data_IF_779692232531
#
_entry.id   IF_779692232531
#
_cell.length_a   1.000
_cell.length_b   1.000
_cell.length_c   1.000
_cell.angle_alpha   90.00
_cell.angle_beta   90.00
_cell.angle_gamma   90.00
#
_symmetry.space_group_name_H-M   'P 1'
#
loop_
_entity.id
_entity.type
_entity.pdbx_description
1 polymer ?
#
# COMPACT_ATOMS: atom_id res chain seq x y z
N UNK A 1 -7.49 16.01 12.48
CA UNK A 1 -6.58 16.12 13.16
C UNK A 1 -7.83 15.52 14.39
N UNK A 2 -6.91 14.96 15.53
CA UNK A 2 -7.54 14.79 16.69
C UNK A 2 -7.17 15.11 18.14
N UNK A 3 -8.00 15.98 18.68
CA UNK A 3 -7.86 16.46 20.45
C UNK A 3 -7.16 15.57 21.21
N UNK A 4 -6.27 15.73 21.77
CA UNK A 4 -5.97 14.83 22.95
C UNK A 4 -5.70 15.37 24.31
N UNK A 5 -6.86 14.87 24.91
CA UNK A 5 -6.92 14.96 26.59
C UNK A 5 -6.32 13.55 27.64
N UNK A 6 -5.82 14.63 28.51
CA UNK A 6 -4.61 14.06 29.53
C UNK A 6 -5.58 13.51 30.60
N UNK A 7 -6.82 13.04 31.06
CA UNK A 7 -7.38 13.23 32.46
C UNK A 7 -7.31 12.03 33.44
N UNK A 8 -5.81 11.77 34.24
CA UNK A 8 -5.87 10.25 34.93
C UNK A 8 -6.56 11.09 36.04
N UNK A 9 -7.30 9.54 36.86
CA UNK A 9 -7.79 9.91 37.75
C UNK A 9 -9.24 10.01 37.56
N UNK A 10 -9.85 11.03 36.65
CA UNK A 10 -11.20 10.62 36.21
C UNK A 10 -11.99 8.89 35.55
N UNK A 11 -13.36 8.70 36.16
CA UNK A 11 -13.68 7.54 36.30
C UNK A 11 -15.12 8.02 35.46
N UNK A 12 -15.74 6.64 35.30
CA UNK A 12 -17.34 7.44 34.96
C UNK A 12 -18.05 7.51 36.34
N UNK A 13 -19.42 8.43 36.01
CA UNK A 13 -19.74 9.21 34.84
C UNK A 13 -18.74 10.81 34.91
N UNK A 14 -18.08 10.94 35.36
CA UNK A 14 -17.16 12.03 35.52
C UNK A 14 -16.51 12.41 34.08
N UNK A 15 -15.97 11.21 33.73
CA UNK A 15 -15.21 11.31 32.00
C UNK A 15 -16.68 11.31 31.37
N UNK A 16 -17.27 11.15 31.14
CA UNK A 16 -18.74 11.02 30.02
C UNK A 16 -19.05 12.51 29.83
N UNK A 17 -19.31 13.19 31.75
CA UNK A 17 -19.33 14.49 31.49
C UNK A 17 -18.25 15.24 30.66
N UNK A 18 -16.82 15.13 31.05
CA UNK A 18 -16.02 15.72 30.31
C UNK A 18 -15.71 15.94 28.80
N UNK A 19 -16.15 14.31 28.51
CA UNK A 19 -16.20 14.28 27.21
C UNK A 19 -17.14 14.88 26.20
N UNK A 20 -18.61 14.96 26.72
CA UNK A 20 -19.47 15.54 26.31
C UNK A 20 -19.11 16.93 26.56
N UNK A 21 -18.70 18.00 27.19
CA UNK A 21 -18.25 19.48 27.20
C UNK A 21 -17.29 19.64 26.43
N UNK A 22 -16.19 18.88 26.22
CA UNK A 22 -15.33 18.88 25.69
C UNK A 22 -15.61 18.93 23.92
N UNK A 23 -16.59 17.48 23.59
CA UNK A 23 -17.22 17.83 22.22
C UNK A 23 -18.00 19.58 21.87
N UNK A 24 -19.04 19.27 22.73
CA UNK A 24 -19.59 20.88 22.78
C UNK A 24 -19.15 22.10 22.75
N UNK A 25 -18.17 22.37 22.96
CA UNK A 25 -17.03 23.29 22.92
C UNK A 25 -15.58 23.26 21.73
N UNK A 26 -15.47 21.99 20.99
CA UNK A 26 -14.94 22.29 19.98
C UNK A 26 -15.19 23.04 18.91
N UNK A 27 -13.95 23.95 18.37
CA UNK A 27 -14.52 25.18 17.30
C UNK A 27 -14.02 24.14 15.87
N UNK A 28 -14.12 23.05 16.11
CA UNK A 28 -13.99 21.55 14.71
C UNK A 28 -15.00 20.59 14.79
N UNK A 29 -16.82 20.58 14.46
CA UNK A 29 -17.55 19.41 14.16
C UNK A 29 -16.63 17.78 13.71
N UNK A 30 -16.08 18.07 13.39
CA UNK A 30 -15.10 17.12 12.70
C UNK A 30 -13.52 16.54 13.13
N UNK A 31 -13.20 17.38 14.18
CA UNK A 31 -12.19 17.21 14.87
C UNK A 31 -12.25 15.75 15.63
N UNK A 32 -11.45 15.02 15.34
CA UNK A 32 -11.72 13.55 16.91
C UNK A 32 -11.09 13.93 18.04
N UNK A 33 -11.33 13.12 18.99
CA UNK A 33 -10.95 13.12 20.40
C UNK A 33 -10.63 12.00 21.15
N UNK A 34 -9.24 11.80 21.74
CA UNK A 34 -8.54 11.43 21.97
C UNK A 34 -8.51 11.26 23.51
N UNK A 35 -9.32 10.30 24.15
CA UNK A 35 -9.31 10.75 26.14
C UNK A 35 -8.57 9.47 26.56
N UNK A 36 -7.08 10.10 27.10
CA UNK A 36 -6.22 9.40 28.02
C UNK A 36 -6.85 8.88 29.59
N UNK A 37 -7.18 7.97 30.18
CA UNK A 37 -8.28 8.01 30.93
C UNK A 37 -7.31 6.95 31.80
N UNK A 38 -8.04 6.99 33.40
CA UNK A 38 -7.58 5.57 34.12
C UNK A 38 -8.69 4.38 33.57
N UNK A 39 -8.63 3.29 34.05
CA UNK A 39 -9.15 1.82 33.97
C UNK A 39 -10.76 2.51 34.64
N UNK A 40 -11.39 1.88 34.15
CA UNK A 40 -12.81 2.15 34.30
C UNK A 40 -13.63 3.31 33.49
N UNK A 41 -12.82 4.68 33.09
CA UNK A 41 -13.03 5.87 32.76
C UNK A 41 -13.50 5.19 31.28
N UNK A 42 -13.02 4.42 30.80
CA UNK A 42 -14.21 4.39 29.40
C UNK A 42 -15.74 3.76 29.47
N UNK A 43 -16.55 3.83 30.75
CA UNK A 43 -17.08 3.27 30.42
C UNK A 43 -18.11 3.59 30.22
N UNK A 44 -19.39 4.04 29.25
CA UNK A 44 -19.98 4.62 28.81
C UNK A 44 -19.77 5.74 28.07
N UNK A 45 -18.35 5.40 26.97
CA UNK A 45 -17.95 6.19 26.13
C UNK A 45 -18.34 5.52 24.91
N UNK A 46 -19.01 4.84 24.36
CA UNK A 46 -19.80 4.19 23.46
C UNK A 46 -21.40 5.17 23.34
N UNK A 47 -21.71 5.16 24.50
CA UNK A 47 -23.03 6.26 24.54
C UNK A 47 -23.15 7.24 24.03
N UNK A 48 -21.82 8.15 24.67
CA UNK A 48 -21.79 9.41 24.13
C UNK A 48 -21.05 9.44 22.52
N UNK A 49 -20.13 8.73 21.84
CA UNK A 49 -19.88 8.32 21.22
C UNK A 49 -20.62 8.31 20.17
N UNK A 50 -22.04 7.46 20.16
CA UNK A 50 -23.13 7.09 19.53
C UNK A 50 -23.97 8.62 19.53
N UNK A 51 -24.03 9.25 20.62
CA UNK A 51 -24.89 10.52 20.82
C UNK A 51 -24.47 11.35 19.96
N UNK A 52 -23.49 11.94 19.70
CA UNK A 52 -22.62 13.24 18.69
C UNK A 52 -22.34 12.31 17.97
N UNK A 53 -22.50 11.30 17.48
CA UNK A 53 -22.24 10.89 16.08
C UNK A 53 -20.33 10.75 15.44
N UNK A 54 -20.01 9.96 16.55
CA UNK A 54 -18.39 9.70 16.95
C UNK A 54 -18.84 7.80 16.70
N UNK A 55 -17.38 7.69 15.93
CA UNK A 55 -17.20 6.05 15.93
C UNK A 55 -16.01 6.11 17.35
N UNK A 56 -16.11 5.05 17.83
CA UNK A 56 -15.48 4.56 19.32
C UNK A 56 -13.98 3.69 18.78
N UNK A 57 -13.04 3.83 19.38
CA UNK A 57 -12.28 2.66 19.45
C UNK A 57 -11.32 3.05 21.30
N UNK A 58 -11.70 1.62 22.17
CA UNK A 58 -11.14 1.37 23.50
C UNK A 58 -9.85 0.89 23.15
N UNK A 59 -8.48 1.28 23.56
CA UNK A 59 -7.69 0.69 24.01
C UNK A 59 -6.83 0.60 25.11
N UNK A 60 -6.57 -0.45 25.81
CA UNK A 60 -6.05 -0.73 27.36
C UNK A 60 -4.75 -0.63 27.95
N UNK A 61 -4.07 -0.39 28.22
CA UNK A 61 -2.60 -0.67 29.00
C UNK A 61 -3.02 -0.70 30.54
N UNK A 62 -1.76 -1.44 30.99
CA UNK A 62 -1.36 -1.52 32.11
C UNK A 62 -2.20 -0.72 33.39
N UNK A 63 -1.75 0.75 33.54
CA UNK A 63 -2.14 1.64 33.87
C UNK A 63 -3.35 3.01 33.59
N UNK A 64 -3.78 2.48 32.09
CA UNK A 64 -4.28 3.51 31.39
C UNK A 64 -4.87 3.14 30.18
N UNK A 65 -6.28 4.01 30.07
CA UNK A 65 -7.19 3.84 28.93
C UNK A 65 -7.32 4.28 27.60
N UNK A 66 -7.46 4.24 26.64
CA UNK A 66 -7.28 5.28 25.75
C UNK A 66 -8.56 4.69 25.02
N UNK A 67 -9.96 6.19 24.87
CA UNK A 67 -10.89 6.49 24.51
C UNK A 67 -10.41 7.25 23.17
N UNK A 68 -11.03 6.71 21.67
CA UNK A 68 -10.55 7.10 20.74
C UNK A 68 -11.94 7.56 19.85
N UNK A 69 -12.11 8.51 19.63
CA UNK A 69 -13.80 9.02 19.28
C UNK A 69 -13.13 9.59 17.99
N UNK A 70 -13.74 9.25 17.09
CA UNK A 70 -13.96 9.67 15.30
C UNK A 70 -14.89 10.06 14.75
N UNK A 71 -15.40 11.35 14.47
CA UNK A 71 -16.65 11.81 12.99
C UNK A 71 -16.79 10.87 12.50
N UNK A 72 -18.72 10.47 12.32
CA UNK A 72 -19.27 9.73 11.75
C UNK A 72 -19.57 10.06 10.25
N UNK A 73 -19.31 11.95 10.32
CA UNK A 73 -19.27 12.66 9.27
C UNK A 73 -18.31 12.41 8.02
N UNK A 74 -18.18 11.19 7.12
CA UNK A 74 -17.05 10.83 6.34
C UNK A 74 -17.11 12.26 5.32
N UNK A 75 -16.39 13.17 5.43
CA UNK A 75 -15.90 14.21 4.33
C UNK A 75 -15.54 13.51 3.10
N UNK A 76 -16.05 13.49 2.25
CA UNK A 76 -15.26 12.93 0.54
C UNK A 76 -14.65 14.05 0.19
N UNK A 77 -13.24 13.94 0.07
CA UNK A 77 -12.01 14.97 -1.19
C UNK A 77 -12.08 14.03 -1.95
N UNK A 78 -12.03 14.72 -3.58
CA UNK A 78 -11.81 14.73 -4.74
C UNK A 78 -10.50 15.24 -5.16
N UNK A 79 -9.49 14.12 -5.66
CA UNK A 79 -8.13 14.75 -6.40
C UNK A 79 -8.41 13.57 -7.68
N UNK A 80 -8.05 14.07 -9.05
CA UNK A 80 -7.52 13.78 -10.08
C UNK A 80 -6.28 13.98 -10.19
N UNK A 81 -5.14 12.53 -10.65
CA UNK A 81 -3.76 12.47 -10.69
C UNK A 81 -3.75 12.32 -11.95
N UNK A 82 -4.47 12.30 -13.00
CA UNK A 82 -4.46 11.85 -14.34
C UNK A 82 -3.04 13.45 -14.94
N UNK A 83 -2.33 12.49 -15.57
CA UNK A 83 -1.26 13.02 -16.25
C UNK A 83 0.09 13.91 -15.54
N UNK A 84 -0.02 12.87 -14.29
CA UNK A 84 1.09 12.70 -13.46
C UNK A 84 2.24 11.31 -13.79
N UNK A 85 3.09 11.51 -13.43
CA UNK A 85 3.85 10.63 -14.04
C UNK A 85 5.03 10.06 -13.24
N UNK A 86 5.26 8.71 -12.66
CA UNK A 86 5.47 7.82 -11.62
C UNK A 86 6.67 8.61 -11.28
N UNK A 87 7.12 8.94 -9.93
CA UNK A 87 6.18 8.51 -8.72
C UNK A 87 5.23 9.48 -8.31
N UNK A 88 4.83 10.66 -9.05
CA UNK A 88 3.92 11.88 -8.35
C UNK A 88 2.44 11.32 -7.96
N UNK A 89 1.79 10.56 -8.52
CA UNK A 89 0.35 10.01 -7.90
C UNK A 89 0.37 9.41 -6.55
N UNK A 90 1.66 8.91 -6.25
CA UNK A 90 1.61 8.00 -4.94
C UNK A 90 2.19 9.36 -4.00
N UNK A 91 2.82 10.01 -4.09
CA UNK A 91 3.44 10.91 -3.29
C UNK A 91 2.66 12.11 -2.54
N UNK A 92 1.57 12.84 -4.12
CA UNK A 92 0.22 13.35 -4.05
C UNK A 92 -0.30 12.90 -2.72
N UNK A 93 -0.84 11.36 -3.85
CA UNK A 93 -1.94 10.66 -2.51
C UNK A 93 -0.97 10.73 -0.82
N UNK A 94 0.15 10.14 -0.88
CA UNK A 94 0.46 10.28 0.36
C UNK A 94 0.59 11.73 1.73
N UNK A 95 0.82 12.60 0.33
CA UNK A 95 1.01 13.71 1.29
C UNK A 95 -0.49 14.11 1.70
N UNK A 96 -1.38 13.78 0.86
CA UNK A 96 -3.09 13.96 1.21
C UNK A 96 -3.54 13.37 2.16
N UNK A 97 -2.98 12.11 2.13
CA UNK A 97 -3.78 11.31 3.31
C UNK A 97 -3.00 11.37 4.76
N UNK A 98 -1.83 11.91 4.45
CA UNK A 98 -1.01 12.48 6.26
C UNK A 98 -1.55 13.60 6.66
N UNK A 99 -2.16 14.49 5.96
CA UNK A 99 -2.99 15.95 5.99
C UNK A 99 -4.11 15.33 6.44
N UNK A 100 -5.29 14.24 6.10
CA UNK A 100 -6.39 14.27 6.38
C UNK A 100 -6.74 13.60 7.70
N UNK A 101 -7.55 14.16 8.28
CA UNK A 101 -8.43 13.07 9.54
C UNK A 101 -8.96 11.74 9.50
N UNK A 102 -8.27 11.01 10.01
CA UNK A 102 -9.07 10.10 10.40
C UNK A 102 -10.17 9.52 10.39
N UNK A 103 -11.03 8.40 9.56
CA UNK A 103 -12.49 8.61 9.18
C UNK A 103 -12.84 9.26 7.54
N UNK A 104 -11.76 10.22 7.54
CA UNK A 104 -11.91 10.71 6.31
C UNK A 104 -11.62 9.92 5.16
N UNK A 105 -12.57 10.29 3.50
CA UNK A 105 -12.54 9.73 2.73
C UNK A 105 -11.94 10.86 1.81
N UNK A 106 -10.47 10.21 0.99
CA UNK A 106 -9.88 10.47 -0.36
C UNK A 106 -10.44 9.72 -1.49
N UNK A 107 -11.24 10.21 -2.20
CA UNK A 107 -11.29 9.84 -4.01
C UNK A 107 -10.64 10.19 -4.83
N UNK A 108 -9.74 9.51 -5.41
CA UNK A 108 -8.55 9.58 -6.40
C UNK A 108 -8.97 9.24 -7.78
N UNK A 109 -8.68 9.62 -8.75
CA UNK A 109 -8.84 9.58 -10.28
C UNK A 109 -7.95 9.27 -10.70
N UNK A 110 -7.96 8.41 -12.16
CA UNK A 110 -6.82 8.40 -12.98
C UNK A 110 -7.09 7.79 -13.81
N UNK A 111 -6.71 7.85 -14.97
CA UNK A 111 -6.64 7.34 -16.31
C UNK A 111 -6.27 5.91 -16.78
N UNK A 112 -5.37 5.51 -15.74
CA UNK A 112 -4.75 4.27 -15.70
C UNK A 112 -4.99 3.51 -14.40
N UNK A 113 -5.46 2.33 -15.01
CA UNK A 113 -5.87 1.52 -13.76
C UNK A 113 -4.60 0.85 -12.75
N UNK A 114 -3.43 0.75 -13.66
CA UNK A 114 -2.94 0.23 -12.88
C UNK A 114 -2.27 1.45 -11.87
N UNK A 115 -2.05 2.94 -12.16
CA UNK A 115 -1.63 3.82 -11.10
C UNK A 115 -2.77 3.60 -9.96
N UNK A 116 -3.58 3.11 -9.92
CA UNK A 116 -4.51 2.66 -9.07
C UNK A 116 -4.00 1.70 -8.00
N UNK A 117 -3.38 0.77 -8.31
CA UNK A 117 -2.91 -0.74 -7.51
C UNK A 117 -1.73 -0.03 -6.61
N UNK A 118 -1.27 1.20 -7.75
CA UNK A 118 0.37 1.63 -6.55
C UNK A 118 -0.49 2.76 -5.43
N UNK A 119 -1.07 3.25 -6.21
CA UNK A 119 -2.10 4.34 -5.20
C UNK A 119 -2.59 3.25 -3.71
N UNK A 120 -3.81 2.45 -4.09
CA UNK A 120 -3.65 1.22 -3.09
C UNK A 120 -3.00 0.71 -1.92
N UNK A 121 -1.69 0.89 -2.80
CA UNK A 121 -0.63 0.45 -2.02
C UNK A 121 0.18 1.54 -0.80
N UNK A 122 0.07 2.39 -1.42
CA UNK A 122 0.50 3.35 -0.55
C UNK A 122 -0.69 3.76 0.58
N UNK A 123 -1.78 3.64 0.03
CA UNK A 123 -2.84 3.79 1.21
C UNK A 123 -3.18 2.71 2.43
N UNK A 124 -2.29 1.29 1.94
CA UNK A 124 -2.34 0.71 2.69
C UNK A 124 -1.02 0.49 3.98
N UNK A 125 -0.16 0.50 3.15
CA UNK A 125 1.16 1.06 4.14
C UNK A 125 1.38 2.02 5.06
N UNK A 126 -0.02 3.54 5.14
CA UNK A 126 -0.13 4.29 5.59
C UNK A 126 -1.28 3.86 6.53
N UNK A 127 -2.04 2.77 6.86
CA UNK A 127 -3.03 2.26 7.58
C UNK A 127 -4.40 2.43 6.98
N UNK A 128 -4.15 3.03 6.05
CA UNK A 128 -5.73 3.59 5.12
C UNK A 128 -6.23 2.47 4.97
N UNK A 129 -7.54 2.57 4.60
CA UNK A 129 -8.41 1.20 3.90
C UNK A 129 -8.97 1.78 2.61
N UNK A 130 -9.01 0.36 1.47
CA UNK A 130 -9.71 0.54 0.08
C UNK A 130 -11.14 0.72 0.24
N UNK A 131 -12.23 1.29 0.32
CA UNK A 131 -13.09 1.39 0.83
C UNK A 131 -13.96 0.59 -1.11
N UNK A 132 -13.73 1.52 -1.45
CA UNK A 132 -14.38 0.88 -3.31
C UNK A 132 -13.40 1.09 -3.96
N UNK A 133 -13.45 0.76 -5.53
CA UNK A 133 -12.57 1.05 -6.99
C UNK A 133 -13.89 0.84 -7.69
N UNK A 134 -14.05 1.87 -8.80
CA UNK A 134 -14.68 1.65 -9.98
C UNK A 134 -14.56 2.42 -11.26
N UNK A 135 -15.01 3.00 -11.94
CA UNK A 135 -15.00 3.30 -13.55
C UNK A 135 -16.28 4.26 -13.38
N UNK A 136 -15.43 6.03 -13.20
CA UNK A 136 -16.79 7.00 -13.85
C UNK A 136 -15.99 7.34 -14.87
N UNK A 137 -17.29 7.50 -15.66
CA UNK A 137 -16.59 8.15 -17.28
C UNK A 137 -15.38 7.38 -17.53
N UNK A 138 -14.83 8.40 -18.31
CA UNK A 138 -13.35 7.73 -18.99
C UNK A 138 -11.92 8.03 -17.48
N UNK A 139 -12.52 7.36 -16.56
CA UNK A 139 -11.24 7.59 -15.49
C UNK A 139 -11.65 6.75 -14.84
N UNK A 140 -10.47 5.88 -14.00
CA UNK A 140 -10.65 4.87 -13.27
C UNK A 140 -10.72 5.43 -12.09
N UNK A 141 -11.55 5.08 -10.50
CA UNK A 141 -11.42 5.58 -9.17
C UNK A 141 -11.07 4.50 -7.82
N UNK A 142 -10.13 5.39 -7.13
CA UNK A 142 -10.78 4.82 -5.60
C UNK A 142 -10.70 5.62 -4.52
N UNK A 143 -12.02 4.55 -3.48
CA UNK A 143 -11.88 5.81 -2.60
C UNK A 143 -11.56 5.18 -1.57
N UNK A 144 -10.60 5.86 -0.82
CA UNK A 144 -9.36 5.59 0.33
C UNK A 144 -10.06 5.91 1.42
N UNK A 145 -10.46 5.21 2.88
CA UNK A 145 -10.79 5.69 4.14
C UNK A 145 -9.64 6.03 4.95
N UNK A 146 -9.15 7.07 4.76
CA UNK A 146 -8.13 7.60 6.12
C UNK A 146 -8.09 6.22 7.62
N UNK A 147 -7.48 5.75 7.73
CA UNK A 147 -7.36 4.92 9.37
C UNK A 147 -5.88 5.27 9.81
N UNK A 148 -5.78 5.19 11.09
CA UNK A 148 -4.36 5.06 11.92
C UNK A 148 -3.75 3.66 11.78
N UNK A 149 -2.18 3.71 11.55
CA UNK A 149 -2.07 2.50 11.67
C UNK A 149 -1.75 2.08 13.27
N UNK A 150 -2.33 0.93 13.08
CA UNK A 150 -2.18 0.42 14.91
C UNK A 150 -1.03 -0.72 14.27
N UNK A 151 -0.50 -0.63 15.17
CA UNK A 151 1.41 -1.01 15.45
C UNK A 151 0.40 -2.77 16.15
N UNK A 152 0.51 -3.37 15.13
CA UNK A 152 0.45 -5.25 15.72
C UNK A 152 1.71 -5.14 17.07
N UNK A 153 1.97 -5.24 18.37
CA UNK A 153 2.73 -5.79 19.19
C UNK A 153 2.55 -6.57 18.95
N UNK A 154 3.27 -7.66 18.39
CA UNK A 154 3.78 -9.05 18.38
C UNK A 154 4.88 -9.55 17.17
N UNK A 155 5.74 -9.69 17.71
CA UNK A 155 6.58 -10.97 16.57
C UNK A 155 6.19 -12.00 15.86
N UNK A 156 5.01 -11.62 15.15
CA UNK A 156 4.73 -13.11 14.50
C UNK A 156 6.01 -13.94 13.66
N UNK A 157 5.87 -15.32 14.17
CA UNK A 157 6.88 -15.62 13.47
C UNK A 157 7.39 -15.53 11.87
N UNK A 158 8.33 -15.01 11.26
CA UNK A 158 8.54 -14.83 10.29
C UNK A 158 8.93 -15.24 9.03
N UNK A 159 8.41 -16.21 8.01
CA UNK A 159 8.45 -16.88 7.19
C UNK A 159 8.52 -16.34 5.98
N UNK A 160 9.81 -16.59 5.60
CA UNK A 160 10.85 -16.24 4.58
C UNK A 160 10.38 -17.12 2.92
N UNK A 161 9.00 -17.48 2.68
CA UNK A 161 8.92 -17.97 1.92
C UNK A 161 8.43 -16.99 0.45
N UNK A 162 8.89 -16.20 0.32
CA UNK A 162 8.58 -15.15 -0.87
C UNK A 162 10.14 -14.52 -1.02
N UNK A 163 10.23 -14.85 -2.61
CA UNK A 163 11.42 -14.18 -3.10
C UNK A 163 11.70 -12.82 -3.94
N UNK A 164 12.11 -11.94 -3.82
CA UNK A 164 11.97 -10.77 -4.36
C UNK A 164 13.48 -10.72 -5.54
N UNK A 165 12.95 -10.74 -6.58
CA UNK A 165 14.50 -10.49 -7.55
C UNK A 165 14.10 -9.46 -8.29
N UNK A 166 15.27 -8.82 -8.09
CA UNK A 166 15.29 -7.18 -8.32
C UNK A 166 16.57 -7.23 -9.69
N UNK A 167 15.68 -7.29 -11.07
CA UNK A 167 16.46 -6.97 -12.58
C UNK A 167 16.48 -5.73 -13.03
N UNK A 168 17.61 -5.28 -12.91
CA UNK A 168 18.21 -3.93 -13.26
C UNK A 168 19.15 -4.16 -14.86
N UNK A 169 19.42 -5.24 -15.08
CA UNK A 169 20.27 -5.24 -16.34
C UNK A 169 19.17 -5.64 -17.23
N UNK A 170 19.21 -5.26 -18.56
CA UNK A 170 18.52 -5.48 -19.51
C UNK A 170 19.04 -6.49 -20.77
N UNK A 171 18.96 -6.17 -22.09
CA UNK A 171 19.18 -7.90 -22.77
C UNK A 171 20.55 -7.79 -23.31
N UNK A 172 21.49 -6.66 -22.56
CA UNK A 172 22.78 -6.40 -23.24
C UNK A 172 23.56 -7.07 -22.00
N UNK A 173 23.06 -8.00 -21.31
CA UNK A 173 23.86 -8.46 -20.37
C UNK A 173 23.32 -10.19 -20.22
N UNK A 174 23.50 -10.89 -21.08
CA UNK A 174 22.81 -12.27 -20.62
C UNK A 174 22.94 -12.87 -19.64
N UNK A 175 24.03 -12.91 -18.78
CA UNK A 175 24.50 -13.64 -17.91
C UNK A 175 23.35 -13.28 -16.71
N UNK A 176 23.38 -12.12 -16.33
CA UNK A 176 22.34 -11.72 -15.81
C UNK A 176 21.03 -11.48 -16.15
N UNK A 177 20.79 -11.90 -17.52
CA UNK A 177 19.32 -11.98 -17.66
C UNK A 177 18.60 -13.71 -17.40
N UNK A 178 19.99 -14.23 -17.82
CA UNK A 178 19.46 -15.87 -17.47
C UNK A 178 19.22 -16.09 -16.02
N UNK A 179 20.19 -15.61 -15.65
CA UNK A 179 20.25 -16.14 -14.03
C UNK A 179 18.96 -15.35 -13.08
N UNK A 180 18.05 -14.36 -13.39
CA UNK A 180 16.81 -13.83 -13.44
C UNK A 180 16.13 -15.18 -13.21
N UNK A 181 16.00 -15.81 -14.69
CA UNK A 181 14.77 -16.31 -14.64
C UNK A 181 15.19 -18.16 -13.71
N UNK A 182 16.68 -18.22 -14.18
CA UNK A 182 17.02 -19.91 -13.64
C UNK A 182 16.76 -19.83 -11.77
N UNK A 183 17.46 -18.53 -11.28
CA UNK A 183 16.95 -18.32 -9.76
C UNK A 183 15.47 -18.42 -9.64
N UNK A 184 14.60 -17.82 -10.39
CA UNK A 184 13.28 -17.79 -10.20
C UNK A 184 12.90 -19.02 -10.13
N UNK A 185 12.90 -20.12 -11.37
CA UNK A 185 12.30 -21.44 -11.55
C UNK A 185 12.90 -22.24 -10.55
N UNK A 186 14.00 -22.22 -9.89
CA UNK A 186 14.52 -22.75 -8.45
C UNK A 186 14.09 -22.85 -7.22
N UNK A 187 13.63 -21.23 -7.35
CA UNK A 187 13.03 -20.71 -5.82
C UNK A 187 11.51 -21.56 -6.20
N UNK A 188 10.84 -21.16 -7.30
CA UNK A 188 9.46 -21.91 -7.76
C UNK A 188 9.34 -23.44 -7.20
N UNK A 189 10.55 -24.32 -7.81
CA UNK A 189 10.97 -25.12 -7.16
C UNK A 189 10.52 -26.27 -5.94
N UNK A 190 11.13 -24.62 -5.04
CA UNK A 190 11.25 -24.96 -3.96
C UNK A 190 10.19 -24.86 -3.20
N UNK A 191 8.90 -24.81 -3.74
CA UNK A 191 7.75 -23.93 -3.14
C UNK A 191 7.50 -22.66 -2.57
N UNK A 192 8.82 -21.76 -3.00
CA UNK A 192 9.02 -19.82 -2.78
C UNK A 192 7.80 -19.54 -3.79
N UNK A 193 7.15 -18.31 -3.20
CA UNK A 193 6.42 -17.37 -3.99
C UNK A 193 7.81 -16.96 -4.68
N UNK A 194 7.58 -16.33 -5.82
CA UNK A 194 8.63 -15.70 -6.69
C UNK A 194 8.06 -14.05 -7.25
N UNK A 195 8.52 -13.45 -7.42
CA UNK A 195 8.07 -11.73 -7.69
C UNK A 195 9.25 -11.29 -8.63
N UNK A 196 9.45 -10.85 -9.58
CA UNK A 196 10.59 -10.47 -10.37
C UNK A 196 10.09 -8.94 -10.63
N UNK A 197 10.71 -7.71 -10.13
CA UNK A 197 10.70 -6.75 -10.43
C UNK A 197 11.69 -6.33 -11.07
N UNK A 198 11.25 -5.91 -12.92
CA UNK A 198 12.10 -4.89 -13.54
C UNK A 198 11.94 -3.77 -13.57
N UNK A 199 13.51 -3.26 -13.61
CA UNK A 199 13.63 -1.89 -13.15
C UNK A 199 15.24 -1.25 -14.16
N UNK A 200 14.95 0.10 -14.41
CA UNK A 200 16.35 0.49 -15.27
C UNK A 200 16.36 -0.12 -16.60
N UNK A 201 17.23 -1.11 -16.97
CA UNK A 201 17.12 -1.74 -18.50
C UNK A 201 16.65 -2.75 -18.51
N UNK A 202 16.69 -3.64 -17.39
CA UNK A 202 16.02 -4.69 -17.04
C UNK A 202 14.10 -4.71 -17.73
N UNK A 203 13.72 -4.07 -17.89
CA UNK A 203 12.47 -3.65 -18.39
C UNK A 203 12.38 -4.08 -19.97
N UNK A 204 13.97 -3.95 -20.47
CA UNK A 204 13.83 -4.32 -22.07
C UNK A 204 13.69 -5.75 -22.13
N UNK A 205 14.25 -6.60 -20.95
CA UNK A 205 14.09 -8.25 -21.10
C UNK A 205 12.64 -8.92 -20.94
N UNK A 206 11.35 -7.64 -20.24
CA UNK A 206 10.09 -7.73 -20.76
C UNK A 206 9.37 -7.66 -22.14
N UNK A 207 10.20 -6.93 -22.60
CA UNK A 207 9.52 -6.24 -23.89
C UNK A 207 9.22 -7.80 -25.11
N UNK A 208 8.47 -7.56 -25.42
CA UNK A 208 7.93 -9.05 -26.52
C UNK A 208 8.94 -9.18 -27.64
N UNK A 209 9.98 -9.97 -27.60
CA UNK A 209 10.25 -10.21 -28.37
C UNK A 209 11.82 -10.40 -28.27
N UNK A 210 12.21 -9.41 -27.18
CA UNK A 210 13.32 -8.83 -26.55
C UNK A 210 13.86 -10.21 -25.58
N UNK A 211 13.06 -10.72 -24.76
CA UNK A 211 13.95 -11.88 -24.18
C UNK A 211 14.36 -13.47 -25.55
N UNK A 212 13.78 -13.23 -26.21
CA UNK A 212 14.21 -14.07 -27.59
C UNK A 212 15.05 -14.10 -28.16
N UNK A 213 16.00 -12.82 -28.26
CA UNK A 213 17.26 -12.62 -28.74
C UNK A 213 18.56 -12.61 -27.90
N UNK A 214 18.14 -13.04 -26.24
CA UNK A 214 19.35 -13.26 -25.43
C UNK A 214 19.92 -14.55 -25.62
N UNK A 215 21.01 -14.98 -25.95
CA UNK A 215 20.95 -16.28 -26.32
C UNK A 215 22.45 -16.82 -24.79
N UNK A 216 22.63 -17.80 -24.55
CA UNK A 216 23.31 -18.41 -23.56
C UNK A 216 23.72 -19.95 -24.57
N UNK A 217 25.09 -20.53 -24.02
CA UNK A 217 24.85 -21.86 -24.73
C UNK A 217 24.70 -23.13 -24.41
N UNK A 218 24.43 -23.04 -23.06
CA UNK A 218 23.80 -24.17 -22.38
C UNK A 218 22.83 -23.98 -22.07
N UNK A 219 21.73 -23.07 -21.97
CA UNK A 219 20.02 -23.26 -21.55
C UNK A 219 19.23 -22.58 -23.17
N UNK A 220 18.16 -23.39 -22.58
CA UNK A 220 17.16 -22.85 -23.53
C UNK A 220 16.62 -21.17 -23.97
N UNK A 221 16.17 -20.69 -24.94
CA UNK A 221 15.97 -19.29 -25.01
C UNK A 221 15.18 -18.76 -23.83
N UNK A 222 15.66 -17.30 -23.62
CA UNK A 222 15.53 -17.06 -22.49
C UNK A 222 13.90 -16.46 -22.28
N UNK A 223 13.15 -16.59 -23.50
CA UNK A 223 11.82 -16.06 -23.94
C UNK A 223 10.70 -17.59 -23.02
N UNK A 224 11.24 -18.64 -23.47
CA UNK A 224 10.78 -19.34 -22.93
C UNK A 224 10.89 -19.93 -21.56
N UNK A 225 12.41 -19.56 -21.03
CA UNK A 225 12.64 -19.87 -19.70
C UNK A 225 11.72 -19.10 -18.76
N UNK A 226 11.27 -17.32 -19.02
CA UNK A 226 10.54 -16.40 -18.66
C UNK A 226 9.06 -16.91 -19.24
N UNK A 227 8.48 -17.81 -19.83
CA UNK A 227 7.30 -18.18 -20.38
C UNK A 227 7.31 -19.14 -19.16
N UNK A 228 7.91 -20.10 -19.02
CA UNK A 228 7.93 -21.20 -17.99
C UNK A 228 7.87 -20.34 -17.00
N UNK A 229 8.03 -19.61 -16.25
CA UNK A 229 8.47 -19.01 -14.56
C UNK A 229 6.90 -17.82 -14.42
N UNK A 230 6.56 -17.80 -16.09
CA UNK A 230 4.99 -17.09 -15.48
C UNK A 230 3.99 -18.08 -15.18
N UNK A 231 4.14 -19.37 -16.05
CA UNK A 231 3.33 -20.67 -15.94
C UNK A 231 3.49 -21.19 -14.56
N UNK A 232 4.51 -20.75 -13.84
CA UNK A 232 4.72 -21.61 -12.61
C UNK A 232 4.29 -20.52 -11.71
N UNK A 233 3.69 -19.74 -11.54
CA UNK A 233 2.95 -18.80 -10.93
C UNK A 233 3.59 -17.48 -10.17
N UNK A 234 4.97 -17.13 -11.14
CA UNK A 234 5.83 -16.41 -11.02
C UNK A 234 5.14 -14.65 -11.18
N UNK A 235 5.26 -13.50 -10.30
CA UNK A 235 4.75 -12.30 -10.80
C UNK A 235 5.59 -11.40 -11.31
N UNK A 236 5.16 -11.08 -12.25
CA UNK A 236 6.75 -10.11 -13.26
C UNK A 236 6.09 -8.59 -12.89
N UNK A 237 6.63 -7.66 -12.90
CA UNK A 237 6.59 -6.72 -12.97
C UNK A 237 7.26 -5.59 -13.54
N UNK A 238 7.03 -4.40 -14.65
CA UNK A 238 7.50 -3.61 -15.08
C UNK A 238 7.92 -2.40 -14.57
N UNK A 239 8.42 -1.74 -14.36
CA UNK A 239 8.74 -0.17 -13.59
C UNK A 239 8.10 0.62 -14.39
N UNK A 240 7.29 1.40 -14.29
CA UNK A 240 6.35 2.35 -15.64
C UNK A 240 7.40 3.42 -15.77
N UNK A 241 8.34 3.45 -14.86
CA UNK A 241 9.42 5.31 -14.88
C UNK A 241 10.37 4.76 -15.98
N UNK A 242 10.47 3.76 -15.90
CA UNK A 242 11.97 3.04 -16.44
C UNK A 242 11.54 2.23 -17.85
N UNK A 243 10.19 1.44 -17.89
CA UNK A 243 9.46 1.65 -19.44
C UNK A 243 9.06 2.59 -20.29
N UNK A 244 8.76 3.95 -19.76
CA UNK A 244 8.90 5.06 -20.29
C UNK A 244 9.81 5.83 -20.26
N UNK A 245 10.88 5.85 -19.79
CA UNK A 245 12.24 6.53 -20.64
C UNK A 245 12.42 5.48 -21.21
N UNK A 246 12.15 4.28 -22.09
CA UNK A 246 12.99 3.23 -23.12
C UNK A 246 11.80 3.00 -24.38
N UNK A 247 10.52 4.35 -23.82
CA UNK A 247 9.39 4.24 -24.94
C UNK A 247 8.49 2.94 -24.95
N UNK A 248 8.80 1.86 -24.22
CA UNK A 248 7.92 0.52 -24.22
C UNK A 248 6.48 1.16 -22.93
N UNK A 249 5.64 0.95 -23.93
CA UNK A 249 4.11 1.18 -23.52
C UNK A 249 3.82 -0.47 -22.69
N UNK A 250 2.80 -0.36 -21.73
CA UNK A 250 1.85 -1.37 -21.42
C UNK A 250 1.48 -2.81 -22.70
N UNK A 251 1.13 -2.20 -23.36
CA UNK A 251 1.07 -3.12 -25.02
C UNK A 251 2.22 -3.91 -25.49
N UNK A 252 2.90 -3.28 -25.34
CA UNK A 252 4.36 -4.23 -25.70
C UNK A 252 5.08 -5.07 -24.63
N UNK A 253 4.53 -5.05 -23.91
CA UNK A 253 4.94 -6.07 -22.53
C UNK A 253 4.78 -7.68 -22.69
N UNK A 254 5.66 -8.38 -22.44
CA UNK A 254 5.63 -9.38 -22.61
C UNK A 254 4.14 -10.04 -21.58
N UNK A 255 3.25 -11.51 -22.14
CA UNK A 255 2.45 -12.35 -21.70
C UNK A 255 2.92 -12.05 -19.96
N UNK A 256 1.56 -11.76 -19.43
CA UNK A 256 2.01 -12.18 -17.85
C UNK A 256 2.92 -10.89 -17.00
N UNK A 257 3.24 -10.10 -17.66
CA UNK A 257 3.99 -8.67 -17.12
C UNK A 257 2.92 -7.69 -16.71
N UNK A 258 2.93 -7.14 -15.72
CA UNK A 258 2.17 -6.00 -15.01
C UNK A 258 2.84 -4.59 -14.98
N UNK A 259 2.97 -3.38 -14.96
CA UNK A 259 3.61 -2.48 -14.86
C UNK A 259 3.25 -1.94 -13.43
N UNK A 260 4.33 -1.47 -12.69
CA UNK A 260 4.16 -1.24 -11.47
C UNK A 260 5.57 0.07 -11.22
N UNK A 261 4.69 0.96 -10.27
CA UNK A 261 5.52 1.90 -9.82
C UNK A 261 6.67 2.26 -8.56
N UNK A 262 6.89 3.29 -8.26
CA UNK A 262 7.45 3.20 -7.10
C UNK A 262 7.56 2.65 -6.22
N UNK A 263 5.45 2.71 -5.67
CA UNK A 263 5.15 2.65 -4.14
C UNK A 263 4.88 0.79 -4.52
N UNK A 264 4.73 0.45 -5.46
CA UNK A 264 5.11 -0.90 -5.44
C UNK A 264 6.40 -1.78 -5.22
N UNK A 265 7.23 -1.11 -5.79
CA UNK A 265 8.34 -1.49 -5.68
C UNK A 265 8.93 -1.04 -3.97
N UNK A 266 8.88 -0.36 -3.25
CA UNK A 266 9.08 0.23 -1.92
C UNK A 266 8.27 -0.33 -0.82
N UNK A 267 7.44 -0.91 -1.13
CA UNK A 267 6.52 -2.49 -0.22
C UNK A 267 6.97 -3.75 -0.41
N UNK A 268 7.21 -3.90 -1.89
CA UNK A 268 7.90 -5.43 -1.93
C UNK A 268 9.03 -5.42 -1.21
N UNK A 269 10.15 -4.13 -1.49
CA UNK A 269 11.27 -4.11 -0.84
C UNK A 269 11.12 -4.06 0.95
N UNK A 270 9.94 -4.23 1.41
CA UNK A 270 9.70 -3.21 2.99
C UNK A 270 9.22 -4.48 3.52
N UNK A 271 8.54 -5.58 2.97
CA UNK A 271 8.15 -6.84 3.38
C UNK A 271 9.36 -7.87 4.00
N UNK A 272 9.35 -8.20 5.19
CA UNK A 272 10.41 -8.85 6.04
C UNK A 272 10.07 -10.13 5.28
N UNK A 273 8.88 -10.79 4.68
CA UNK A 273 9.04 -12.06 4.13
C UNK A 273 9.53 -12.15 3.13
N UNK A 274 9.97 -11.24 2.17
CA UNK A 274 10.91 -11.49 0.60
C UNK A 274 12.24 -11.65 0.99
N UNK A 275 12.60 -12.26 0.65
CA UNK A 275 14.34 -12.62 0.75
C UNK A 275 14.41 -11.80 -1.16
N UNK A 276 15.56 -11.19 -0.64
CA UNK A 276 15.60 -10.18 -1.69
C UNK A 276 16.67 -10.41 -2.38
N UNK A 277 17.09 -10.80 -3.74
CA UNK A 277 17.82 -10.83 -4.67
C UNK A 277 18.05 -9.91 -6.06
N UNK A 278 19.57 -9.33 -5.76
CA UNK A 278 19.32 -8.20 -6.96
C UNK A 278 20.51 -8.43 -8.09
N UNK A 279 20.02 -8.60 -9.19
CA UNK A 279 20.80 -8.79 -10.37
C UNK A 279 21.28 -7.61 -11.28
#
# INVERSE_FOLDING_TARGET
MAKKVKAPGIYAPGSIILTENIIKNMDDPDEGLIMELSPGGETGMDKVAAKYGYSLEISTSDNMVTSRMMPLNKKTEEIDVSGETCPGPAIIVGEMLSGMPSGDRLMVKTLSSDTLDDIAMVARSMGSKIVEKGVIGDRNYVIIEKAEKIQADGAAALNKDSVLIVQSNGIGNAERAYATFIFSKVALSMGKKVIIFTLMDGVSLVKKGNAAIVKHPDFERLDKLMGDVVKAGATIYACELSAKFRGIKPSDLAEGVKMAGAATYLELLSDPGNVIVNF
#
